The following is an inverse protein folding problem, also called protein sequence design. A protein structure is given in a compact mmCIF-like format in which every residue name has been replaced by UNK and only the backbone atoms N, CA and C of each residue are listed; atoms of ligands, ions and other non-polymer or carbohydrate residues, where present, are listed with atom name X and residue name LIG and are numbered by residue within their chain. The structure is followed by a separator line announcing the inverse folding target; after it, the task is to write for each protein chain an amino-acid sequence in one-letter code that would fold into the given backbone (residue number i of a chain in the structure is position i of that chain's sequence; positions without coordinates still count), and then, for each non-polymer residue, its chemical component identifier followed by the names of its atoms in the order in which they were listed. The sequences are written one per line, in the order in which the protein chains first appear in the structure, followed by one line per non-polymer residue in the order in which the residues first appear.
data_IF_102362104627
#
_entry.id   IF_102362104627
#
_cell.length_a   1.000
_cell.length_b   1.000
_cell.length_c   1.000
_cell.angle_alpha   90.00
_cell.angle_beta   90.00
_cell.angle_gamma   90.00
#
_symmetry.space_group_name_H-M   'P 1'
#
loop_
_entity.id
_entity.type
_entity.pdbx_description
1 polymer ?
#
# COMPACT_ATOMS: atom_id res chain seq x y z
N UNK A 1 38.09 -0.30 38.25
CA UNK A 1 37.66 0.74 37.23
C UNK A 1 36.23 0.38 36.68
N UNK A 2 35.26 0.92 37.23
CA UNK A 2 34.06 0.95 36.43
C UNK A 2 33.77 1.46 34.95
N UNK A 3 33.62 0.01 34.02
CA UNK A 3 33.43 -0.05 32.55
C UNK A 3 31.69 1.13 32.96
N UNK A 4 32.19 2.42 32.46
CA UNK A 4 30.99 2.99 32.00
C UNK A 4 30.07 2.63 30.81
N UNK A 5 28.90 1.60 31.17
CA UNK A 5 28.32 1.69 29.59
C UNK A 5 27.63 3.42 29.21
N UNK A 6 28.57 3.14 28.06
CA UNK A 6 27.81 4.20 27.05
C UNK A 6 27.03 4.26 27.00
N UNK A 7 26.06 4.89 27.12
CA UNK A 7 24.54 5.67 27.04
C UNK A 7 24.81 6.15 25.72
N UNK A 8 24.43 5.15 24.63
CA UNK A 8 24.88 5.70 23.44
C UNK A 8 22.91 6.59 23.31
N UNK A 9 23.54 7.96 23.42
CA UNK A 9 21.99 8.89 23.44
C UNK A 9 21.28 8.32 22.30
N UNK A 10 20.11 7.80 22.42
CA UNK A 10 18.88 7.39 21.34
C UNK A 10 18.42 8.85 21.17
N UNK A 11 18.45 9.14 19.99
CA UNK A 11 17.76 10.52 19.09
C UNK A 11 16.04 9.67 19.17
N UNK A 12 15.50 10.11 20.02
CA UNK A 12 13.69 9.93 19.45
C UNK A 12 13.69 11.01 18.28
N UNK A 13 13.57 10.07 17.26
CA UNK A 13 12.95 10.58 15.91
C UNK A 13 12.02 10.94 16.12
N UNK A 14 11.29 11.89 16.24
CA UNK A 14 10.05 12.63 17.05
C UNK A 14 9.02 12.90 15.98
N UNK A 15 9.70 13.03 14.71
CA UNK A 15 9.34 13.42 13.38
C UNK A 15 9.13 12.91 11.88
N UNK A 16 8.35 11.85 11.45
CA UNK A 16 8.25 11.51 10.27
C UNK A 16 9.53 11.74 9.16
N UNK A 17 10.07 11.14 8.90
CA UNK A 17 11.35 11.50 7.60
C UNK A 17 10.12 11.87 6.23
N UNK A 18 10.29 13.04 5.67
CA UNK A 18 9.82 13.80 4.69
C UNK A 18 9.66 12.81 3.24
N UNK A 19 10.43 12.00 2.93
CA UNK A 19 10.27 11.32 2.07
C UNK A 19 9.61 9.66 2.16
N UNK A 20 8.99 9.61 3.76
CA UNK A 20 7.58 8.67 3.76
C UNK A 20 6.47 9.27 3.37
N UNK A 21 6.63 8.69 2.02
CA UNK A 21 5.05 8.99 1.46
C UNK A 21 4.08 7.46 1.53
N UNK A 22 4.96 6.57 1.29
CA UNK A 22 4.03 5.40 1.49
C UNK A 22 4.51 4.55 3.03
N UNK A 23 3.10 4.47 4.18
CA UNK A 23 2.67 4.30 4.98
C UNK A 23 2.41 2.74 4.66
N UNK A 24 2.08 2.31 6.41
CA UNK A 24 1.50 1.12 6.53
C UNK A 24 0.18 1.36 6.64
N UNK A 25 -0.36 1.65 5.60
CA UNK A 25 -1.68 1.27 5.67
C UNK A 25 -2.77 0.23 5.35
N UNK A 26 -3.62 0.47 5.99
CA UNK A 26 -4.69 -1.11 6.10
C UNK A 26 -4.89 -1.54 4.83
N UNK A 27 -4.60 -2.52 3.98
CA UNK A 27 -4.94 -3.11 2.71
C UNK A 27 -6.50 -2.97 2.18
N UNK A 28 -6.93 -3.14 3.58
CA UNK A 28 -8.52 -2.65 2.86
C UNK A 28 -8.90 -1.25 2.37
N UNK A 29 -8.43 -0.47 3.23
CA UNK A 29 -8.29 1.12 2.46
C UNK A 29 -7.90 0.72 1.22
N UNK A 30 -6.64 0.84 1.05
CA UNK A 30 -5.73 0.32 -0.49
C UNK A 30 -6.92 0.01 -1.35
N UNK A 31 -7.89 -0.72 -0.82
CA UNK A 31 -9.05 -1.78 -2.25
C UNK A 31 -10.02 -1.33 -1.98
N UNK A 32 -10.29 -0.26 -1.46
CA UNK A 32 -11.76 0.49 -1.40
C UNK A 32 -11.24 1.61 -2.79
N UNK A 33 -10.13 2.42 -2.51
CA UNK A 33 -9.82 3.43 -3.48
C UNK A 33 -9.21 3.18 -4.90
N UNK A 34 -8.19 1.65 -4.95
CA UNK A 34 -7.71 1.06 -5.86
C UNK A 34 -8.24 -0.01 -6.69
N UNK A 35 -8.97 -0.77 -6.25
CA UNK A 35 -9.63 -2.56 -5.95
C UNK A 35 -10.47 -2.29 -7.57
N UNK A 36 -10.57 -3.71 -7.96
CA UNK A 36 -11.38 -3.94 -9.03
C UNK A 36 -12.73 -3.60 -8.66
N UNK A 37 -13.62 -3.67 -7.97
CA UNK A 37 -14.49 -3.08 -7.24
C UNK A 37 -15.00 -1.62 -7.84
N UNK A 38 -13.88 -0.93 -7.39
CA UNK A 38 -13.94 0.65 -7.33
C UNK A 38 -13.72 0.65 -8.54
N UNK A 39 -12.79 0.17 -9.48
CA UNK A 39 -12.81 0.40 -11.43
C UNK A 39 -13.82 0.15 -11.47
N UNK A 40 -15.14 -1.07 -11.36
CA UNK A 40 -16.18 -1.66 -12.21
C UNK A 40 -17.19 -0.21 -11.81
N UNK A 41 -17.22 0.41 -10.90
CA UNK A 41 -18.02 1.29 -10.58
C UNK A 41 -18.49 2.75 -11.44
N UNK A 42 -16.87 3.03 -11.68
CA UNK A 42 -17.03 4.19 -12.75
C UNK A 42 -16.76 3.93 -14.42
N UNK A 43 -17.34 4.57 -15.40
CA UNK A 43 -16.79 4.44 -16.57
C UNK A 43 -16.07 4.79 -17.20
N UNK A 44 -15.04 5.75 -16.67
CA UNK A 44 -13.59 6.04 -16.75
C UNK A 44 -12.50 4.69 -16.05
N UNK A 45 -12.99 4.16 -14.83
CA UNK A 45 -12.74 2.62 -14.72
C UNK A 45 -12.80 1.54 -15.27
N UNK A 46 -14.06 1.33 -15.67
CA UNK A 46 -13.80 0.30 -17.01
C UNK A 46 -13.24 0.74 -18.37
N UNK A 47 -12.73 1.65 -18.70
CA UNK A 47 -12.19 1.73 -19.80
C UNK A 47 -10.86 1.75 -19.44
N UNK A 48 -10.15 2.17 -18.27
CA UNK A 48 -8.86 1.81 -17.59
C UNK A 48 -8.48 0.03 -17.80
N UNK A 49 -9.75 -0.48 -17.03
CA UNK A 49 -9.56 -2.26 -17.25
C UNK A 49 -9.45 -2.66 -18.97
N UNK A 50 -9.89 -1.66 -19.87
CA UNK A 50 -9.89 -2.36 -20.96
C UNK A 50 -8.65 -2.02 -21.79
N UNK A 51 -8.36 -1.25 -21.54
CA UNK A 51 -6.67 -0.81 -21.56
C UNK A 51 -5.56 -2.02 -21.16
N UNK A 52 -6.37 -1.72 -20.02
CA UNK A 52 -5.07 -3.26 -19.23
C UNK A 52 -5.16 -3.99 -19.85
N UNK A 53 -6.07 -4.58 -19.82
CA UNK A 53 -6.40 -6.15 -20.97
C UNK A 53 -5.84 -6.08 -21.89
N UNK A 54 -6.14 -4.95 -22.63
CA UNK A 54 -5.21 -4.97 -24.09
C UNK A 54 -3.91 -5.12 -24.05
N UNK A 55 -3.49 -4.12 -23.44
CA UNK A 55 -1.77 -4.55 -23.38
C UNK A 55 -2.00 -6.32 -22.63
N UNK A 56 -2.81 -7.07 -22.27
CA UNK A 56 -2.10 -8.07 -22.12
C UNK A 56 -1.56 -8.34 -20.16
N UNK A 57 -1.90 -7.09 -19.55
CA UNK A 57 -0.83 -6.99 -18.28
C UNK A 57 -1.57 -8.22 -17.14
N UNK A 58 -0.41 -9.18 -16.85
CA UNK A 58 -0.99 -10.12 -15.75
C UNK A 58 -2.07 -9.82 -14.51
N UNK A 59 -1.63 -8.40 -14.07
CA UNK A 59 -2.37 -8.26 -13.03
C UNK A 59 -3.16 -7.24 -13.40
N UNK A 60 -4.24 -7.12 -13.32
CA UNK A 60 -5.31 -5.59 -13.58
C UNK A 60 -5.67 -5.26 -12.32
N UNK A 61 -5.29 -4.82 -11.42
CA UNK A 61 -5.55 -4.38 -10.03
C UNK A 61 -4.77 -4.39 -9.04
N UNK A 62 -3.91 -4.04 -9.12
CA UNK A 62 -2.36 -4.20 -7.70
C UNK A 62 -2.96 -4.18 -6.29
N UNK A 63 -4.20 -3.64 -6.20
CA UNK A 63 -4.68 -2.85 -4.89
C UNK A 63 -5.63 -3.67 -4.50
N UNK A 64 -6.18 -4.72 -4.97
CA UNK A 64 -7.52 -5.64 -4.64
C UNK A 64 -7.16 -6.49 -3.68
N UNK A 65 -8.19 -6.45 -2.27
CA UNK A 65 -8.35 -7.16 -1.14
C UNK A 65 -9.60 -8.28 -0.98
N UNK A 66 -9.23 -9.33 -0.65
CA UNK A 66 -10.64 -10.59 -0.66
C UNK A 66 -10.96 -10.04 0.91
N UNK A 67 -12.33 -10.56 0.81
CA UNK A 67 -13.56 -10.38 1.91
C UNK A 67 -13.03 -10.86 3.22
N UNK A 68 -12.70 -12.03 2.77
CA UNK A 68 -12.36 -13.56 3.88
C UNK A 68 -10.87 -14.21 3.57
N UNK A 69 -10.54 -14.88 4.57
CA UNK A 69 -9.55 -15.55 4.32
C UNK A 69 -7.67 -15.16 4.26
N UNK A 70 -6.73 -16.18 4.02
CA UNK A 70 -5.63 -15.12 3.92
C UNK A 70 -5.34 -15.10 2.57
N UNK A 71 -4.52 -14.10 2.35
CA UNK A 71 -4.17 -13.90 0.92
C UNK A 71 -3.29 -14.65 0.39
N UNK A 72 -3.69 -15.36 -1.08
CA UNK A 72 -2.67 -16.02 -1.71
C UNK A 72 -1.53 -15.37 -2.04
#
# INVERSE_FOLDING_TARGET
MRREKRRSFVVRAGKAALCLTKRNRSRKSLARTHGFRKRMSTTSGRATLRRRRAKGRWVLCTKSNHNSGKRP
#
